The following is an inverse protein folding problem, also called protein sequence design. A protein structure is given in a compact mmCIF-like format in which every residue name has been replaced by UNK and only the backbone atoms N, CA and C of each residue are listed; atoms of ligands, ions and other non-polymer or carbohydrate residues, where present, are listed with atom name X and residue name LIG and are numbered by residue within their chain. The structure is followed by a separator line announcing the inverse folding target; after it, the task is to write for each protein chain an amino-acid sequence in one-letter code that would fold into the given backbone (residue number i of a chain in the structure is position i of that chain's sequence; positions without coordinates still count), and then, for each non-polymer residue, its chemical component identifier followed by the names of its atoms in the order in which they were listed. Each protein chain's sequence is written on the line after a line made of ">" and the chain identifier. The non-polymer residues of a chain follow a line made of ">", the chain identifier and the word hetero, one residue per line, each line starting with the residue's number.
data_IF_378721937301
#
_entry.id   IF_378721937301
#
_cell.length_a   1.000
_cell.length_b   1.000
_cell.length_c   1.000
_cell.angle_alpha   90.00
_cell.angle_beta   90.00
_cell.angle_gamma   90.00
#
_symmetry.space_group_name_H-M   'P 1'
#
loop_
_entity.id
_entity.type
_entity.pdbx_description
1 polymer ?
#
# COMPACT_ATOMS: atom_id res chain seq x y z
N UNK A 1 -16.66 -27.10 -20.41
CA UNK A 1 -16.79 -26.33 -19.50
C UNK A 1 -18.25 -26.41 -18.34
N UNK A 2 -19.49 -26.95 -18.88
CA UNK A 2 -20.52 -27.63 -17.76
C UNK A 2 -20.46 -28.53 -17.17
N UNK A 3 -19.60 -29.50 -17.18
CA UNK A 3 -19.24 -30.29 -16.17
C UNK A 3 -18.83 -29.97 -14.71
N UNK A 4 -18.11 -28.96 -15.04
CA UNK A 4 -17.28 -28.40 -13.38
C UNK A 4 -18.32 -27.53 -12.52
N UNK A 5 -19.56 -26.76 -12.97
CA UNK A 5 -20.25 -26.11 -12.20
C UNK A 5 -20.77 -27.23 -11.49
N UNK A 6 -21.78 -27.93 -11.99
CA UNK A 6 -22.54 -28.91 -11.46
C UNK A 6 -21.59 -29.85 -10.47
N UNK A 7 -20.37 -30.20 -10.90
CA UNK A 7 -19.81 -30.76 -9.58
C UNK A 7 -19.21 -30.05 -7.98
N UNK A 8 -19.19 -29.09 -8.23
CA UNK A 8 -19.32 -27.57 -7.37
C UNK A 8 -20.46 -27.66 -6.93
N UNK A 9 -21.52 -27.80 -7.02
CA UNK A 9 -23.11 -27.47 -6.70
C UNK A 9 -22.75 -28.91 -5.74
N UNK A 10 -22.68 -29.70 -6.24
CA UNK A 10 -22.77 -31.28 -5.89
C UNK A 10 -21.40 -31.26 -4.34
N UNK A 11 -20.83 -30.52 -4.46
CA UNK A 11 -19.81 -30.35 -3.77
C UNK A 11 -20.01 -29.21 -2.37
N UNK A 12 -20.67 -28.32 -2.77
CA UNK A 12 -21.44 -27.80 -1.87
C UNK A 12 -22.48 -28.19 -1.11
N UNK A 13 -23.35 -29.06 -1.42
CA UNK A 13 -23.91 -30.25 -0.93
C UNK A 13 -23.42 -30.37 -0.04
N UNK A 14 -22.55 -31.49 -0.57
CA UNK A 14 -21.73 -32.41 0.43
C UNK A 14 -20.71 -31.52 2.00
N UNK A 15 -20.61 -30.39 1.70
CA UNK A 15 -20.08 -29.44 2.53
C UNK A 15 -21.31 -28.77 3.49
N UNK A 16 -22.73 -28.38 2.88
CA UNK A 16 -23.36 -27.81 3.52
C UNK A 16 -24.06 -29.18 4.55
N UNK A 17 -23.56 -29.83 5.58
CA UNK A 17 -23.73 -30.80 6.52
C UNK A 17 -25.39 -30.63 7.22
N UNK A 18 -25.56 -29.43 7.62
CA UNK A 18 -26.94 -28.98 7.97
C UNK A 18 -28.15 -28.39 7.56
N UNK A 19 -27.98 -28.37 5.95
CA UNK A 19 -28.56 -27.63 5.05
C UNK A 19 -29.15 -26.82 5.22
N UNK A 20 -28.49 -25.50 5.76
CA UNK A 20 -28.67 -24.15 5.35
C UNK A 20 -28.13 -23.60 4.82
N UNK A 21 -27.64 -23.97 3.92
CA UNK A 21 -27.90 -23.33 2.32
C UNK A 21 -26.36 -22.38 2.47
N UNK A 22 -25.62 -22.39 3.31
CA UNK A 22 -24.51 -21.87 3.86
C UNK A 22 -23.28 -22.44 4.40
N UNK A 23 -22.08 -22.75 4.08
CA UNK A 23 -21.26 -23.37 4.28
C UNK A 23 -20.59 -22.29 5.22
N UNK A 24 -20.18 -22.62 6.81
CA UNK A 24 -19.45 -22.14 7.66
C UNK A 24 -18.00 -22.79 7.88
N UNK A 25 -16.99 -22.04 8.07
CA UNK A 25 -15.60 -21.87 7.86
C UNK A 25 -15.15 -23.56 8.91
N UNK A 26 -16.41 -23.58 9.81
CA UNK A 26 -16.11 -24.79 10.56
C UNK A 26 -17.00 -26.18 9.92
N UNK A 27 -17.33 -26.04 9.04
CA UNK A 27 -18.12 -27.36 8.17
C UNK A 27 -16.90 -27.42 6.94
N UNK A 28 -16.52 -26.35 6.44
CA UNK A 28 -15.55 -26.57 5.52
C UNK A 28 -14.31 -27.33 6.23
N UNK A 29 -13.81 -26.92 7.20
CA UNK A 29 -12.52 -27.15 7.85
C UNK A 29 -13.00 -28.86 8.09
N UNK A 30 -14.11 -29.18 8.60
CA UNK A 30 -14.29 -30.57 9.14
C UNK A 30 -14.32 -31.27 7.97
N UNK A 31 -14.85 -31.01 6.65
CA UNK A 31 -14.66 -31.74 5.23
C UNK A 31 -13.66 -31.79 4.82
N UNK A 32 -12.64 -30.86 4.63
CA UNK A 32 -10.92 -31.45 4.41
C UNK A 32 -10.78 -32.10 5.54
N UNK A 33 -10.66 -32.03 6.74
CA UNK A 33 -10.20 -32.75 7.61
C UNK A 33 -10.82 -34.53 7.74
N UNK A 34 -11.79 -34.84 7.14
CA UNK A 34 -12.34 -35.88 6.67
C UNK A 34 -12.71 -36.65 5.54
N UNK A 35 -12.03 -35.87 4.32
CA UNK A 35 -12.45 -36.18 2.92
C UNK A 35 -10.60 -36.23 2.13
N UNK A 36 -10.20 -35.06 3.04
CA UNK A 36 -8.58 -34.59 2.38
C UNK A 36 -8.94 -33.54 1.50
N UNK A 37 -7.80 -32.76 1.09
CA UNK A 37 -8.06 -31.19 0.22
C UNK A 37 -8.06 -32.36 -1.59
N UNK A 38 -7.89 -33.21 -1.68
CA UNK A 38 -7.71 -34.27 -3.25
C UNK A 38 -9.47 -33.63 -4.05
N UNK A 39 -10.52 -33.57 -2.93
CA UNK A 39 -11.40 -33.07 -4.21
C UNK A 39 -11.12 -31.62 -4.52
N UNK A 40 -10.64 -30.89 -4.27
CA UNK A 40 -10.45 -29.62 -4.72
C UNK A 40 -9.37 -29.52 -5.68
N UNK A 41 -8.16 -30.19 -5.23
CA UNK A 41 -7.02 -30.69 -6.36
C UNK A 41 -7.31 -31.17 -7.50
N UNK A 42 -8.82 -32.28 -7.52
CA UNK A 42 -9.51 -32.85 -8.60
C UNK A 42 -10.08 -31.77 -9.66
N UNK A 43 -10.64 -30.70 -8.82
CA UNK A 43 -11.36 -29.40 -9.03
C UNK A 43 -10.46 -28.35 -10.20
N UNK A 44 -8.85 -28.70 -9.69
CA UNK A 44 -7.93 -27.52 -10.07
C UNK A 44 -7.65 -26.11 -9.23
N UNK A 45 -7.68 -26.28 -8.01
CA UNK A 45 -8.07 -25.71 -6.36
C UNK A 45 -6.91 -26.79 -6.35
N UNK A 46 -5.56 -26.04 -5.45
CA UNK A 46 -5.03 -26.10 -4.69
C UNK A 46 -5.05 -25.54 -3.42
N UNK A 47 -5.44 -26.28 -2.34
CA UNK A 47 -5.57 -26.34 -1.15
C UNK A 47 -4.50 -26.18 -0.40
N UNK A 48 -3.52 -25.36 -0.29
CA UNK A 48 -2.18 -24.88 0.15
C UNK A 48 -2.93 -24.29 2.15
N UNK A 49 -3.37 -23.71 1.87
CA UNK A 49 -4.49 -23.25 3.20
C UNK A 49 -5.88 -23.59 3.30
N UNK A 50 -6.34 -23.60 4.14
CA UNK A 50 -8.17 -24.19 4.08
C UNK A 50 -8.64 -22.32 4.47
N UNK A 51 -8.58 -22.05 5.39
CA UNK A 51 -8.57 -20.63 5.83
C UNK A 51 -8.49 -19.72 4.94
N UNK A 52 -6.74 -19.51 4.30
CA UNK A 52 -7.34 -18.21 2.56
C UNK A 52 -7.84 -19.04 1.67
N UNK A 53 -8.21 -20.31 1.68
CA UNK A 53 -9.17 -20.67 0.52
C UNK A 53 -10.49 -20.06 0.83
N UNK A 54 -10.71 -20.79 1.96
CA UNK A 54 -12.52 -19.71 2.47
C UNK A 54 -12.72 -18.70 2.77
N UNK A 55 -11.52 -17.62 3.18
CA UNK A 55 -11.23 -15.96 2.68
C UNK A 55 -11.70 -15.81 1.69
N UNK A 56 -10.80 -16.45 0.48
CA UNK A 56 -10.78 -16.01 -0.88
C UNK A 56 -11.92 -16.11 -1.54
N UNK A 57 -12.79 -17.29 -0.86
CA UNK A 57 -14.44 -17.33 -1.67
C UNK A 57 -15.04 -16.33 -0.97
N UNK A 58 -15.17 -15.98 0.17
CA UNK A 58 -15.80 -15.31 0.87
C UNK A 58 -16.02 -13.59 0.91
N UNK A 59 -16.58 -13.46 -0.96
CA UNK A 59 -16.85 -11.94 -1.29
C UNK A 59 -17.15 -10.98 -0.27
N UNK A 60 -17.92 -11.05 0.55
CA UNK A 60 -19.06 -10.24 1.08
C UNK A 60 -18.62 -9.95 2.73
N UNK A 61 -18.10 -11.00 3.04
CA UNK A 61 -16.90 -10.82 4.68
C UNK A 61 -17.59 -11.18 5.54
N UNK A 62 -19.07 -11.91 5.32
CA UNK A 62 -19.96 -12.21 6.30
C UNK A 62 -19.94 -13.61 6.56
N UNK A 63 -18.26 -14.42 6.32
CA UNK A 63 -17.47 -15.19 7.25
C UNK A 63 -18.94 -16.82 6.86
N UNK A 64 -19.55 -16.74 5.65
CA UNK A 64 -20.11 -18.17 5.36
C UNK A 64 -20.34 -17.77 4.14
N UNK A 65 -20.07 -18.92 3.23
CA UNK A 65 -20.15 -19.02 2.03
C UNK A 65 -21.48 -19.63 1.06
N UNK A 66 -22.33 -18.79 0.92
CA UNK A 66 -23.50 -19.23 0.00
C UNK A 66 -23.26 -20.20 -1.36
N UNK A 67 -24.15 -20.75 -1.48
CA UNK A 67 -23.74 -21.61 -3.04
C UNK A 67 -23.13 -20.90 -4.25
N UNK A 68 -23.60 -19.43 -4.50
CA UNK A 68 -23.07 -18.66 -5.43
C UNK A 68 -21.64 -18.11 -5.40
N UNK A 69 -21.24 -17.69 -4.26
CA UNK A 69 -19.95 -17.48 -3.98
C UNK A 69 -19.37 -18.63 -3.65
N UNK A 70 -19.28 -19.57 -3.19
CA UNK A 70 -18.55 -21.22 -3.56
C UNK A 70 -18.24 -21.39 -4.61
N UNK A 71 -19.07 -21.35 -5.54
CA UNK A 71 -19.00 -21.93 -6.98
C UNK A 71 -18.94 -20.86 -8.00
N UNK A 72 -19.19 -19.69 -7.56
CA UNK A 72 -18.29 -19.14 -8.95
C UNK A 72 -16.65 -18.47 -8.45
N UNK A 73 -16.53 -18.51 -7.27
CA UNK A 73 -15.38 -18.09 -6.66
C UNK A 73 -14.42 -19.40 -6.62
N UNK A 74 -14.78 -20.47 -6.90
CA UNK A 74 -13.89 -21.85 -6.93
C UNK A 74 -13.91 -22.09 -8.35
N UNK A 75 -14.75 -21.15 -9.58
CA UNK A 75 -14.69 -21.16 -11.05
C UNK A 75 -13.51 -20.09 -11.17
N UNK A 76 -13.27 -19.19 -10.51
CA UNK A 76 -12.78 -18.02 -10.55
C UNK A 76 -11.05 -17.93 -10.30
N UNK A 77 -10.91 -19.36 -9.36
CA UNK A 77 -9.66 -19.74 -8.83
C UNK A 77 -9.05 -20.76 -9.81
N UNK A 78 -10.06 -21.62 -10.41
CA UNK A 78 -9.89 -22.48 -11.22
C UNK A 78 -8.94 -21.87 -12.56
N UNK A 79 -9.73 -20.57 -12.60
CA UNK A 79 -9.36 -19.63 -14.32
C UNK A 79 -7.99 -19.37 -14.56
N UNK A 80 -6.62 -19.56 -15.07
CA UNK A 80 -5.94 -19.49 -16.32
C UNK A 80 -5.76 -17.92 -16.66
N UNK A 81 -7.14 -17.53 -16.31
CA UNK A 81 -7.29 -15.92 -16.88
C UNK A 81 -6.68 -15.12 -15.85
N UNK A 82 -6.02 -15.59 -14.43
CA UNK A 82 -5.40 -14.43 -13.94
C UNK A 82 -3.85 -13.89 -14.28
N UNK A 83 -3.47 -15.26 -14.68
CA UNK A 83 -1.99 -15.20 -15.15
C UNK A 83 -1.68 -14.15 -15.79
N UNK A 84 -2.27 -13.45 -17.00
CA UNK A 84 -1.94 -12.46 -17.93
C UNK A 84 -2.11 -11.22 -16.70
N UNK A 85 -3.11 -11.05 -16.07
CA UNK A 85 -3.42 -10.21 -15.55
C UNK A 85 -3.08 -9.60 -14.69
N UNK A 86 -2.06 -11.25 -14.04
CA UNK A 86 -1.53 -10.75 -13.04
C UNK A 86 0.27 -10.39 -12.89
N UNK A 87 0.26 -10.69 -14.33
CA UNK A 87 1.83 -10.40 -14.42
C UNK A 87 1.53 -8.96 -15.03
N UNK A 88 0.49 -8.25 -15.56
CA UNK A 88 0.65 -7.32 -15.85
C UNK A 88 0.22 -6.23 -14.56
N UNK A 89 -0.55 -6.55 -13.51
CA UNK A 89 -0.26 -5.79 -12.10
C UNK A 89 1.33 -6.02 -11.67
N UNK A 90 1.82 -6.94 -11.63
CA UNK A 90 3.42 -7.05 -11.28
C UNK A 90 3.89 -5.99 -12.11
N UNK A 91 3.87 -5.74 -13.54
CA UNK A 91 4.78 -5.15 -14.19
C UNK A 91 4.33 -3.37 -13.71
N UNK A 92 2.62 -2.98 -13.79
CA UNK A 92 2.40 -2.01 -13.80
C UNK A 92 3.01 -1.94 -12.02
N UNK A 93 2.53 -2.59 -10.85
CA UNK A 93 3.39 -2.24 -9.64
C UNK A 93 5.17 -1.60 -9.41
N UNK A 94 5.85 -2.96 -11.11
CA UNK A 94 7.25 -2.30 -10.94
C UNK A 94 7.49 -1.20 -11.21
N UNK A 95 6.35 -0.65 -11.66
CA UNK A 95 6.03 0.63 -12.98
C UNK A 95 6.05 2.00 -11.89
N UNK A 96 5.60 1.64 -11.21
CA UNK A 96 5.26 2.45 -10.00
C UNK A 96 6.19 2.22 -8.68
N UNK A 97 6.70 2.02 -8.37
CA UNK A 97 7.74 1.44 -7.51
C UNK A 97 9.22 2.41 -8.13
N UNK A 98 8.97 2.13 -9.35
CA UNK A 98 10.39 2.53 -10.32
C UNK A 98 10.14 4.31 -10.33
N UNK A 99 8.99 4.58 -10.37
CA UNK A 99 8.28 6.35 -10.35
C UNK A 99 8.36 6.96 -9.08
N UNK A 100 8.03 6.19 -8.17
CA UNK A 100 8.45 6.63 -6.83
C UNK A 100 9.62 6.70 -6.24
N UNK A 101 10.87 5.52 -6.72
CA UNK A 101 12.04 5.69 -6.66
C UNK A 101 12.94 7.28 -6.46
N UNK A 102 11.70 7.49 -7.94
CA UNK A 102 12.87 8.41 -8.99
C UNK A 102 12.01 9.56 -8.37
N UNK A 103 10.66 9.84 -8.03
CA UNK A 103 10.17 11.20 -7.01
C UNK A 103 10.89 11.49 -5.67
N UNK A 104 11.42 10.49 -4.98
CA UNK A 104 11.92 10.50 -3.67
C UNK A 104 13.73 11.32 -4.01
N UNK A 105 14.31 10.39 -5.04
CA UNK A 105 15.70 10.64 -5.38
C UNK A 105 15.40 12.12 -6.03
N UNK A 106 14.45 12.72 -6.78
CA UNK A 106 14.20 14.31 -7.82
C UNK A 106 14.30 14.72 -6.00
N UNK A 107 13.31 14.94 -5.27
CA UNK A 107 13.09 15.53 -4.50
C UNK A 107 14.06 15.61 -3.08
N UNK A 108 14.94 14.63 -2.59
CA UNK A 108 16.36 14.82 -1.82
C UNK A 108 17.06 15.71 -2.97
N UNK A 109 17.20 15.68 -4.19
CA UNK A 109 18.26 16.84 -4.56
C UNK A 109 17.53 18.20 -4.69
N UNK A 110 16.23 18.56 -4.62
CA UNK A 110 15.88 19.35 -4.27
C UNK A 110 16.42 20.17 -2.76
N UNK A 111 15.69 19.22 -2.05
CA UNK A 111 16.22 19.62 -0.63
C UNK A 111 17.67 20.35 -0.61
N UNK A 112 18.15 19.48 -0.94
CA UNK A 112 20.09 20.00 -0.79
C UNK A 112 20.05 20.99 -1.28
N UNK A 113 19.58 21.06 -2.61
CA UNK A 113 20.13 22.56 -3.71
C UNK A 113 19.21 23.57 -2.40
N UNK A 114 17.90 23.61 -1.74
CA UNK A 114 17.60 24.81 -1.07
C UNK A 114 18.22 25.05 -0.16
N UNK A 115 18.80 23.93 0.67
CA UNK A 115 19.78 23.91 2.31
C UNK A 115 20.88 25.08 1.80
N UNK A 116 21.43 24.55 0.31
CA UNK A 116 23.04 25.59 0.12
C UNK A 116 22.23 26.52 -0.56
N UNK A 117 21.44 27.20 -1.07
CA UNK A 117 20.77 28.37 -1.27
C UNK A 117 20.57 29.20 0.15
N UNK A 118 19.83 28.70 1.03
CA UNK A 118 19.53 28.94 2.26
C UNK A 118 21.28 29.44 2.68
N UNK A 119 21.82 28.40 2.81
CA UNK A 119 23.56 28.77 3.43
C UNK A 119 23.96 29.85 2.95
N UNK A 120 24.09 30.25 1.23
CA UNK A 120 24.40 30.96 0.93
C UNK A 120 23.93 32.58 1.16
N UNK A 121 22.79 32.40 1.26
CA UNK A 121 22.09 33.96 0.99
C UNK A 121 22.56 34.22 2.59
N UNK A 122 22.27 33.85 3.86
CA UNK A 122 22.78 34.18 5.00
C UNK A 122 24.13 34.54 5.11
N UNK A 123 25.13 34.24 4.20
CA UNK A 123 26.70 34.23 4.16
C UNK A 123 26.86 35.74 3.97
N UNK A 124 25.51 36.74 2.43
CA UNK A 124 25.58 37.81 1.91
C UNK A 124 24.91 39.24 2.71
N UNK A 125 24.50 38.47 4.08
CA UNK A 125 23.51 39.20 4.64
C UNK A 125 25.14 40.20 6.00
N UNK A 126 25.97 39.47 6.13
CA UNK A 126 26.63 39.47 7.17
C UNK A 126 27.98 40.90 6.74
N UNK A 127 28.32 40.85 5.36
CA UNK A 127 29.48 41.70 5.17
C UNK A 127 28.62 42.51 4.45
N UNK A 128 27.96 43.31 4.88
CA UNK A 128 26.97 44.72 4.20
C UNK A 128 27.09 45.74 5.34
N UNK A 129 27.98 45.81 6.16
CA UNK A 129 27.83 46.03 7.56
C UNK A 129 28.98 46.94 7.41
N UNK A 130 29.65 47.36 6.40
CA UNK A 130 31.04 47.87 6.20
C UNK A 130 31.16 49.70 6.96
N UNK A 131 31.66 49.70 7.65
CA UNK A 131 31.61 51.37 8.39
C UNK A 131 31.53 52.51 7.78
N UNK A 132 30.73 53.51 7.27
CA UNK A 132 31.12 54.60 6.92
C UNK A 132 32.46 55.85 7.87
N UNK A 133 32.79 55.83 7.62
CA UNK A 133 33.65 56.79 7.92
C UNK A 133 33.59 58.20 7.27
N UNK A 134 32.70 59.05 8.16
CA UNK A 134 32.13 60.10 7.59
C UNK A 134 33.54 61.70 8.10
N UNK A 135 34.71 61.56 6.81
CA UNK A 135 35.12 62.53 7.21
C UNK A 135 34.60 64.28 7.31
N UNK A 136 34.88 64.44 8.38
CA UNK A 136 34.33 66.14 8.57
C UNK A 136 33.80 66.89 9.87
N UNK A 137 34.89 67.35 10.59
CA UNK A 137 34.71 68.43 11.56
C UNK A 137 34.44 68.78 12.39
N UNK A 138 34.67 68.53 13.74
CA UNK A 138 34.53 69.62 15.03
C UNK A 138 32.98 69.34 15.67
N UNK A 139 32.98 68.49 16.53
CA UNK A 139 31.99 68.47 17.94
C UNK A 139 32.56 67.58 18.50
N UNK A 140 32.15 66.96 19.99
CA UNK A 140 32.22 66.32 20.66
C UNK A 140 31.23 64.83 20.54
N UNK A 141 31.99 63.73 20.36
CA UNK A 141 31.88 62.47 19.94
C UNK A 141 30.74 61.91 20.74
N UNK A 142 29.14 61.25 20.71
CA UNK A 142 28.32 60.75 21.03
C UNK A 142 28.60 59.22 20.36
N UNK A 143 28.81 58.31 21.23
CA UNK A 143 28.66 56.91 20.57
C UNK A 143 27.38 56.42 20.88
N UNK A 144 26.64 56.22 19.65
CA UNK A 144 25.24 55.86 19.76
C UNK A 144 25.19 54.54 19.48
N UNK A 145 25.29 53.64 20.18
CA UNK A 145 25.35 52.13 20.00
C UNK A 145 23.97 51.71 19.95
N UNK A 146 23.81 51.49 18.38
CA UNK A 146 22.59 50.52 17.89
C UNK A 146 22.28 49.20 18.64
N UNK A 147 22.06 48.96 19.51
CA UNK A 147 21.77 47.89 20.14
C UNK A 147 20.75 47.13 19.51
N UNK A 148 21.25 45.04 18.55
CA UNK A 148 20.41 44.41 18.58
C UNK A 148 19.19 44.75 19.13
N UNK A 149 18.06 44.46 18.10
CA UNK A 149 16.64 43.85 19.18
C UNK A 149 16.68 42.58 19.18
N UNK A 150 16.38 42.17 20.86
CA UNK A 150 16.28 40.53 20.57
C UNK A 150 14.83 40.07 19.68
N UNK A 151 14.96 38.88 19.83
CA UNK A 151 13.89 38.15 19.14
C UNK A 151 12.22 37.97 19.56
N UNK A 152 11.77 37.27 18.94
CA UNK A 152 9.88 37.06 19.07
C UNK A 152 9.11 37.72 18.58
N UNK A 153 8.24 37.59 17.84
CA UNK A 153 7.39 36.66 17.77
C UNK A 153 6.15 36.45 16.26
N UNK A 154 5.79 35.56 16.16
CA UNK A 154 4.46 33.97 16.17
C UNK A 154 4.90 33.45 15.44
#
# INVERSE_FOLDING_TARGET
>A
RVQCEQCLRNLFMELDANDSRTVTFDEFQAHLNQNGPGIFSYLGLEVWDAMNLFEALDIDGSRQLDIEEFVQGCMQLRGQAKTIDMVTLMRENERIMKSISKANLDTFTHIERLEQFLKLSQRTQIDRDEPYEEVGSSGPVKRVWVAGKPNYVV
#
